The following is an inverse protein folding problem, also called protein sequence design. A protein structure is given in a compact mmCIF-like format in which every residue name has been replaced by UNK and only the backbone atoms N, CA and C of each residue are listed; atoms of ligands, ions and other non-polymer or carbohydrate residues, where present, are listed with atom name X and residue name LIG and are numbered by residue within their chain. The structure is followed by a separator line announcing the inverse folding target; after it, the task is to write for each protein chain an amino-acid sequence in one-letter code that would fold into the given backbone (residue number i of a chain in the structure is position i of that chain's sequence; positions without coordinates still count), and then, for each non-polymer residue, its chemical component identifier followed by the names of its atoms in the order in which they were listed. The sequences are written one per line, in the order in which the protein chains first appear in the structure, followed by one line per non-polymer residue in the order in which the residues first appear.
data_IF_110722923240
#
_entry.id   IF_110722923240
#
_cell.length_a   1.000
_cell.length_b   1.000
_cell.length_c   1.000
_cell.angle_alpha   90.00
_cell.angle_beta   90.00
_cell.angle_gamma   90.00
#
_symmetry.space_group_name_H-M   'P 1'
#
loop_
_entity.id
_entity.type
_entity.pdbx_description
1 polymer ?
#
# COMPACT_ATOMS: atom_id res chain seq x y z
N UNK A 1 -38.79 -18.92 55.15
CA UNK A 1 -40.33 -18.67 55.54
C UNK A 1 -40.04 -18.08 56.57
N UNK A 2 -41.23 -16.73 56.64
CA UNK A 2 -41.10 -15.80 57.73
C UNK A 2 -41.82 -16.23 59.07
N UNK A 3 -41.78 -15.61 60.09
CA UNK A 3 -42.88 -16.44 61.49
C UNK A 3 -43.95 -15.91 61.53
N UNK A 4 -44.30 -15.13 61.08
CA UNK A 4 -45.62 -14.59 60.38
C UNK A 4 -46.32 -15.49 59.56
N UNK A 5 -45.54 -16.12 58.25
CA UNK A 5 -46.30 -16.68 57.54
C UNK A 5 -46.56 -18.11 57.99
N UNK A 6 -45.52 -18.29 58.98
CA UNK A 6 -45.92 -19.84 60.15
C UNK A 6 -47.03 -19.38 60.98
N UNK A 7 -47.22 -18.61 61.54
CA UNK A 7 -48.13 -18.47 62.64
C UNK A 7 -49.86 -18.29 61.84
N UNK A 8 -49.69 -17.51 60.43
CA UNK A 8 -50.85 -17.31 59.69
C UNK A 8 -51.46 -18.83 59.04
N UNK A 9 -49.80 -19.91 59.10
CA UNK A 9 -50.44 -21.55 58.43
C UNK A 9 -51.38 -21.76 59.78
N UNK A 10 -50.59 -21.90 60.97
CA UNK A 10 -51.17 -22.81 61.76
C UNK A 10 -52.85 -22.30 62.15
N UNK A 11 -53.04 -21.22 62.33
CA UNK A 11 -54.23 -20.11 62.48
C UNK A 11 -55.18 -20.61 61.00
N UNK A 12 -54.85 -21.20 60.09
CA UNK A 12 -55.61 -21.68 59.04
C UNK A 12 -56.07 -22.84 58.93
N UNK A 13 -55.51 -23.80 60.29
CA UNK A 13 -55.70 -25.24 60.62
C UNK A 13 -54.60 -25.86 59.99
N UNK A 14 -53.51 -25.73 59.07
CA UNK A 14 -52.35 -26.10 58.89
C UNK A 14 -51.93 -27.44 60.07
N UNK A 15 -51.05 -28.48 60.06
CA UNK A 15 -50.26 -28.88 61.23
C UNK A 15 -48.81 -28.45 61.21
N UNK A 16 -48.43 -28.61 61.70
CA UNK A 16 -46.41 -28.78 62.64
C UNK A 16 -45.95 -29.22 61.32
N UNK A 17 -46.22 -30.68 61.01
CA UNK A 17 -45.58 -31.08 59.99
C UNK A 17 -45.96 -31.01 58.60
N UNK A 18 -47.00 -30.35 57.98
CA UNK A 18 -47.37 -29.93 56.76
C UNK A 18 -46.62 -27.99 57.10
N UNK A 19 -46.84 -27.25 57.78
CA UNK A 19 -45.72 -25.91 57.90
C UNK A 19 -44.53 -26.20 57.62
N UNK A 20 -43.81 -27.16 58.33
CA UNK A 20 -42.47 -27.64 58.00
C UNK A 20 -41.75 -28.46 57.29
N UNK A 21 -42.66 -29.29 56.46
CA UNK A 21 -42.65 -29.64 54.84
C UNK A 21 -42.45 -28.36 54.61
N UNK A 22 -43.48 -27.77 54.03
CA UNK A 22 -43.53 -26.14 53.50
C UNK A 22 -42.62 -25.48 53.44
N UNK A 23 -41.90 -25.26 54.95
CA UNK A 23 -41.04 -24.25 54.96
C UNK A 23 -39.48 -24.41 54.47
N UNK A 24 -39.56 -26.16 54.74
CA UNK A 24 -37.84 -26.67 54.40
C UNK A 24 -37.66 -26.67 52.34
N UNK A 25 -39.36 -26.77 51.85
CA UNK A 25 -39.38 -27.09 50.59
C UNK A 25 -39.20 -24.95 49.72
N UNK A 26 -39.58 -24.32 50.74
CA UNK A 26 -39.12 -22.64 50.41
C UNK A 26 -38.06 -22.53 50.20
N UNK A 27 -37.20 -23.36 51.65
CA UNK A 27 -35.61 -22.61 51.61
C UNK A 27 -34.52 -23.42 51.19
N UNK A 28 -35.16 -24.52 50.43
CA UNK A 28 -34.86 -25.25 49.26
C UNK A 28 -34.30 -24.91 48.07
N UNK A 29 -36.14 -24.43 47.90
CA UNK A 29 -35.65 -24.19 46.42
C UNK A 29 -36.15 -22.67 45.66
N UNK A 30 -36.08 -21.52 46.45
CA UNK A 30 -36.27 -20.78 46.69
C UNK A 30 -34.88 -19.79 46.54
N UNK A 31 -34.03 -18.90 46.01
CA UNK A 31 -33.40 -18.27 45.83
C UNK A 31 -33.80 -17.01 46.70
N UNK A 32 -32.74 -16.97 48.30
CA UNK A 32 -33.16 -16.17 48.80
C UNK A 32 -33.04 -14.53 48.57
N UNK A 33 -33.19 -13.56 49.16
CA UNK A 33 -32.99 -12.12 48.92
C UNK A 33 -31.58 -11.45 48.96
N UNK A 34 -30.52 -13.02 49.36
CA UNK A 34 -29.00 -12.24 49.54
C UNK A 34 -28.75 -12.58 48.28
N UNK A 35 -29.13 -14.54 47.92
CA UNK A 35 -28.62 -14.68 46.04
C UNK A 35 -28.76 -13.32 45.47
N UNK A 36 -30.32 -13.10 45.68
CA UNK A 36 -30.48 -11.77 44.52
C UNK A 36 -29.57 -10.78 44.31
N UNK A 37 -29.24 -10.34 45.69
CA UNK A 37 -28.35 -9.07 45.95
C UNK A 37 -26.65 -9.31 45.19
N UNK A 38 -26.86 -10.69 45.65
CA UNK A 38 -24.98 -10.67 45.11
C UNK A 38 -25.26 -11.07 43.92
N UNK A 39 -26.59 -11.64 43.05
CA UNK A 39 -26.21 -11.75 41.67
C UNK A 39 -26.61 -9.95 40.79
N UNK A 40 -27.17 -9.38 41.30
CA UNK A 40 -26.81 -8.02 41.03
C UNK A 40 -26.33 -7.15 41.23
N UNK A 41 -24.77 -7.67 42.10
CA UNK A 41 -23.80 -7.25 41.95
C UNK A 41 -22.71 -7.53 41.37
N UNK A 42 -22.87 -8.82 41.04
CA UNK A 42 -21.97 -9.77 40.19
C UNK A 42 -22.59 -9.18 38.72
N UNK A 43 -23.57 -8.94 38.59
CA UNK A 43 -24.10 -8.34 37.01
C UNK A 43 -23.46 -6.62 36.66
N UNK A 44 -23.65 -5.88 38.10
CA UNK A 44 -23.26 -4.94 37.68
C UNK A 44 -21.77 -4.56 37.46
N UNK A 45 -20.92 -5.32 37.96
CA UNK A 45 -19.65 -5.92 38.17
C UNK A 45 -18.97 -6.30 37.00
N UNK A 46 -19.40 -6.87 35.80
CA UNK A 46 -19.43 -7.42 34.54
C UNK A 46 -20.14 -6.37 33.71
N UNK A 47 -21.31 -5.69 33.85
CA UNK A 47 -21.65 -4.60 33.27
C UNK A 47 -20.44 -3.46 33.04
N UNK A 48 -19.99 -3.06 34.57
CA UNK A 48 -18.59 -2.03 34.63
C UNK A 48 -17.33 -2.58 33.50
N UNK A 49 -17.06 -3.98 33.97
CA UNK A 49 -15.79 -4.58 33.46
C UNK A 49 -15.70 -4.65 31.77
N UNK A 50 -16.93 -5.12 31.39
CA UNK A 50 -17.45 -5.04 29.53
C UNK A 50 -17.20 -3.22 29.09
N UNK A 51 -18.09 -2.61 29.81
CA UNK A 51 -17.96 -1.20 29.33
C UNK A 51 -16.39 -0.69 29.25
N UNK A 52 -15.73 -1.34 30.00
CA UNK A 52 -14.47 -0.83 30.06
C UNK A 52 -13.06 -1.29 29.22
N UNK A 53 -13.81 -2.44 28.53
CA UNK A 53 -13.15 -3.09 27.91
C UNK A 53 -13.25 -3.01 26.40
N UNK A 54 -14.88 -2.27 26.10
CA UNK A 54 -15.21 -1.44 25.28
C UNK A 54 -14.68 -0.92 24.83
N UNK A 55 -14.28 0.45 25.91
CA UNK A 55 -13.95 1.89 26.10
C UNK A 55 -12.22 1.04 25.32
N UNK A 56 -11.54 0.67 25.84
CA UNK A 56 -10.29 -0.11 25.71
C UNK A 56 -10.35 -0.50 23.91
N UNK A 57 -10.90 -1.31 23.74
CA UNK A 57 -11.35 -2.00 22.44
C UNK A 57 -11.14 -0.91 21.29
N UNK A 58 -11.75 0.30 21.23
CA UNK A 58 -12.40 1.42 20.77
C UNK A 58 -10.99 2.39 20.78
N UNK A 59 -10.47 2.48 21.97
CA UNK A 59 -9.43 3.55 22.27
C UNK A 59 -8.12 2.63 20.99
N UNK A 60 -7.96 1.43 21.30
CA UNK A 60 -6.38 0.83 21.04
C UNK A 60 -7.11 0.72 18.72
N UNK A 61 -8.44 0.28 18.70
CA UNK A 61 -8.64 0.65 17.49
C UNK A 61 -8.76 1.34 16.59
N UNK A 62 -8.38 3.14 17.77
CA UNK A 62 -8.59 4.09 16.97
C UNK A 62 -6.87 4.30 16.90
N UNK A 63 -5.95 4.06 17.67
CA UNK A 63 -4.50 4.08 17.53
C UNK A 63 -4.33 3.14 16.57
N UNK A 64 -4.88 2.55 16.59
CA UNK A 64 -4.09 1.53 15.19
C UNK A 64 -4.50 1.64 13.47
N UNK A 65 -5.71 2.37 13.73
CA UNK A 65 -6.05 3.40 12.50
C UNK A 65 -5.52 4.61 11.58
N UNK A 66 -5.16 5.03 13.17
CA UNK A 66 -4.47 6.46 13.04
C UNK A 66 -2.49 6.26 12.54
N UNK A 67 -2.10 5.40 12.95
CA UNK A 67 -0.97 4.25 12.86
C UNK A 67 -0.97 3.97 11.29
N UNK A 68 -1.90 3.20 11.08
CA UNK A 68 -1.62 2.91 9.49
C UNK A 68 -1.77 4.03 8.60
N UNK A 69 -2.83 4.96 9.40
CA UNK A 69 -3.02 5.96 7.83
C UNK A 69 -1.39 6.59 8.09
N UNK A 70 -0.66 6.60 9.21
CA UNK A 70 0.53 7.66 9.61
C UNK A 70 1.45 6.90 8.23
N UNK A 71 1.51 5.35 8.40
CA UNK A 71 2.01 4.21 7.56
C UNK A 71 2.12 4.62 6.20
N UNK A 72 1.08 4.62 5.85
CA UNK A 72 -0.10 4.91 4.23
C UNK A 72 0.71 5.98 3.46
N UNK A 73 0.34 7.38 4.40
CA UNK A 73 1.01 8.23 4.40
C UNK A 73 2.36 8.59 3.99
N UNK A 74 3.40 7.86 4.51
CA UNK A 74 5.23 7.59 4.50
C UNK A 74 4.94 7.02 3.31
N UNK A 75 4.20 5.75 3.43
CA UNK A 75 4.38 5.05 1.63
C UNK A 75 4.42 5.55 0.68
N UNK A 76 3.00 6.22 0.60
CA UNK A 76 3.02 7.22 -0.70
C UNK A 76 3.53 8.20 -1.22
N UNK A 77 4.55 9.00 0.04
CA UNK A 77 5.40 10.32 -0.10
C UNK A 77 6.70 9.60 -0.56
N UNK A 78 7.34 8.41 0.14
CA UNK A 78 8.45 7.31 -0.90
C UNK A 78 8.09 6.54 -2.12
N UNK A 79 7.00 6.18 -2.34
CA UNK A 79 6.90 6.28 -3.92
C UNK A 79 6.81 7.16 -4.62
N UNK A 80 6.13 7.93 -4.33
CA UNK A 80 6.16 9.18 -5.35
C UNK A 80 7.63 9.89 -5.62
N UNK A 81 8.51 10.02 -4.06
CA UNK A 81 9.98 10.34 -4.30
C UNK A 81 11.15 9.28 -5.10
N UNK A 82 10.55 7.97 -5.17
CA UNK A 82 11.35 6.82 -5.66
C UNK A 82 10.70 7.22 -7.69
N UNK A 83 9.70 7.43 -7.49
CA UNK A 83 8.94 7.32 -8.90
C UNK A 83 9.53 9.25 -9.61
N UNK A 84 9.57 10.11 -8.82
CA UNK A 84 10.03 11.24 -9.63
C UNK A 84 12.07 10.95 -9.40
N UNK A 85 12.23 10.59 -8.75
CA UNK A 85 14.07 9.89 -8.97
C UNK A 85 14.32 9.59 -9.93
N UNK A 86 13.59 8.62 -10.90
CA UNK A 86 13.51 7.40 -11.53
C UNK A 86 13.52 8.43 -13.31
N UNK A 87 11.95 9.12 -12.79
CA UNK A 87 11.79 10.10 -14.07
C UNK A 87 13.12 10.31 -14.72
N UNK A 88 13.88 11.17 -13.24
CA UNK A 88 15.04 12.05 -13.73
C UNK A 88 16.02 11.64 -14.25
N UNK A 89 16.23 10.01 -13.77
CA UNK A 89 17.54 9.22 -14.22
C UNK A 89 17.16 8.97 -15.88
N UNK A 90 16.16 8.46 -16.12
CA UNK A 90 15.25 8.25 -17.18
C UNK A 90 16.07 9.36 -18.21
N UNK A 91 15.12 10.47 -17.82
CA UNK A 91 15.85 11.80 -18.65
C UNK A 91 17.04 11.86 -18.84
N UNK A 92 17.85 11.88 -17.75
CA UNK A 92 19.26 12.20 -18.35
C UNK A 92 20.13 11.04 -19.20
N UNK A 93 19.67 9.74 -18.94
CA UNK A 93 20.07 8.52 -19.63
C UNK A 93 19.75 9.37 -21.25
N UNK A 94 18.28 9.31 -21.57
CA UNK A 94 17.84 9.52 -22.79
C UNK A 94 18.45 11.25 -23.38
N UNK A 95 18.69 11.48 -22.43
CA UNK A 95 19.78 13.54 -22.97
C UNK A 95 21.66 12.46 -23.55
N UNK A 96 21.58 11.73 -22.77
CA UNK A 96 22.69 11.56 -23.10
C UNK A 96 23.18 10.38 -24.23
N UNK A 97 21.86 9.68 -24.52
CA UNK A 97 21.61 8.79 -25.78
C UNK A 97 21.75 10.03 -26.88
N UNK A 98 20.40 10.69 -26.86
CA UNK A 98 20.13 11.28 -27.84
C UNK A 98 21.68 12.41 -28.30
N UNK A 99 22.82 12.49 -27.05
CA UNK A 99 23.63 13.37 -27.77
C UNK A 99 24.65 12.30 -28.32
N UNK A 100 24.89 11.26 -27.77
CA UNK A 100 25.78 10.24 -28.95
C UNK A 100 25.14 9.59 -29.98
N UNK A 101 23.84 9.94 -30.37
CA UNK A 101 23.63 9.28 -31.32
C UNK A 101 23.69 10.48 -32.65
N UNK A 102 23.82 11.58 -31.62
CA UNK A 102 23.92 13.05 -32.84
C UNK A 102 25.30 13.47 -33.25
N UNK A 103 26.37 12.92 -32.20
CA UNK A 103 27.45 13.20 -32.28
C UNK A 103 27.71 11.51 -33.35
N UNK A 104 27.78 10.27 -33.64
CA UNK A 104 27.89 9.56 -34.54
C UNK A 104 27.65 9.68 -35.47
N UNK A 105 26.02 10.29 -35.88
CA UNK A 105 25.42 10.89 -37.25
C UNK A 105 26.56 12.15 -37.66
N UNK A 106 26.98 13.25 -36.73
CA UNK A 106 27.87 14.18 -37.24
C UNK A 106 29.21 13.11 -37.80
N UNK A 107 29.80 12.62 -37.42
CA UNK A 107 30.51 11.83 -37.60
C UNK A 107 30.61 10.99 -38.50
N UNK A 108 29.84 9.98 -39.04
CA UNK A 108 29.52 9.23 -40.21
C UNK A 108 29.06 10.43 -41.48
N UNK A 109 28.32 11.25 -41.03
CA UNK A 109 28.49 12.59 -42.38
C UNK A 109 30.01 13.29 -42.59
N UNK A 110 30.59 13.59 -41.56
CA UNK A 110 32.19 14.01 -41.77
C UNK A 110 32.82 12.99 -43.31
N UNK A 111 33.34 11.92 -42.06
CA UNK A 111 33.55 10.45 -43.19
C UNK A 111 33.01 10.31 -44.61
N UNK A 112 31.82 10.16 -44.89
CA UNK A 112 31.06 10.51 -46.09
C UNK A 112 31.32 11.41 -47.24
N UNK A 113 31.24 12.79 -46.27
CA UNK A 113 32.42 13.74 -47.06
C UNK A 113 33.89 13.47 -47.23
N UNK A 114 34.33 13.27 -46.60
CA UNK A 114 35.74 13.23 -47.01
C UNK A 114 35.73 11.73 -48.01
N UNK A 115 35.12 10.67 -47.93
CA UNK A 115 34.83 9.96 -49.18
C UNK A 115 34.81 10.39 -50.30
N UNK A 116 33.57 11.19 -50.28
CA UNK A 116 32.77 11.36 -51.99
C UNK A 116 34.05 12.70 -52.59
N UNK A 117 34.73 13.40 -51.82
CA UNK A 117 35.68 14.69 -51.84
C UNK A 117 36.80 13.54 -52.50
N UNK A 118 37.65 12.21 -51.83
CA UNK A 118 38.07 11.12 -52.43
C UNK A 118 37.97 11.04 -53.95
N UNK A 119 36.84 10.25 -53.73
CA UNK A 119 35.94 10.02 -55.38
C UNK A 119 36.28 10.76 -56.63
N UNK A 120 35.46 12.06 -56.38
CA UNK A 120 35.42 13.06 -56.99
C UNK A 120 36.98 13.81 -57.44
N UNK A 121 37.59 13.57 -56.39
CA UNK A 121 39.37 14.13 -56.78
C UNK A 121 39.83 13.01 -57.36
N UNK A 122 39.79 11.17 -57.45
CA UNK A 122 40.23 10.45 -58.55
C UNK A 122 39.63 10.54 -60.24
N UNK A 123 38.01 11.04 -59.76
CA UNK A 123 37.45 11.22 -60.97
C UNK A 123 37.97 12.57 -61.84
N UNK A 124 38.33 13.62 -61.32
CA UNK A 124 39.01 14.68 -62.10
C UNK A 124 40.78 14.02 -62.55
N UNK A 125 41.54 13.81 -61.86
CA UNK A 125 42.62 12.91 -62.01
C UNK A 125 42.58 12.18 -63.64
N UNK A 126 41.45 11.27 -63.77
CA UNK A 126 41.23 10.64 -64.84
C UNK A 126 40.80 10.73 -65.83
N UNK A 127 39.72 11.61 -65.69
CA UNK A 127 39.15 13.06 -66.85
C UNK A 127 40.34 13.76 -67.34
N UNK A 128 41.04 14.10 -66.54
CA UNK A 128 42.47 14.98 -67.13
C UNK A 128 43.39 14.15 -68.08
N UNK A 129 43.52 12.97 -67.21
CA UNK A 129 44.54 12.18 -68.48
C UNK A 129 43.96 11.35 -68.98
N UNK A 130 43.18 11.32 -69.35
CA UNK A 130 41.65 11.13 -70.65
C UNK A 130 41.79 12.38 -71.82
N UNK A 131 41.89 13.67 -71.30
CA UNK A 131 41.80 15.04 -72.17
C UNK A 131 42.82 14.82 -72.42
N UNK A 132 44.18 14.97 -71.89
CA UNK A 132 45.52 14.95 -72.37
C UNK A 132 46.03 13.85 -73.39
N UNK A 133 45.36 12.53 -73.50
CA UNK A 133 45.83 11.41 -74.16
C UNK A 133 44.86 11.69 -75.36
N UNK A 134 43.38 12.29 -75.21
CA UNK A 134 43.11 12.67 -76.62
C UNK A 134 43.32 13.73 -77.59
N UNK A 135 44.35 14.74 -76.69
CA UNK A 135 44.88 16.31 -77.58
C UNK A 135 46.30 15.45 -78.30
N UNK A 136 46.52 14.53 -77.79
CA UNK A 136 48.09 14.27 -78.35
C UNK A 136 47.71 13.00 -79.84
N UNK A 137 46.31 12.54 -79.74
CA UNK A 137 46.07 11.72 -80.87
C UNK A 137 45.52 12.50 -82.28
N UNK A 138 45.23 13.61 -82.00
CA UNK A 138 44.99 14.95 -82.84
C UNK A 138 45.90 15.19 -83.78
N UNK A 139 46.14 14.34 -85.24
CA UNK A 139 46.62 14.74 -86.37
C UNK A 139 46.85 16.54 -86.63
N UNK A 140 47.98 16.38 -86.68
CA UNK A 140 48.24 18.05 -86.84
C UNK A 140 48.00 18.76 -88.12
N UNK A 141 47.49 20.19 -88.50
CA UNK A 141 47.27 20.50 -89.45
C UNK A 141 48.49 20.10 -90.79
N UNK A 142 48.26 19.33 -91.88
CA UNK A 142 49.16 19.16 -92.61
C UNK A 142 49.32 20.31 -93.16
N UNK A 143 50.63 21.16 -93.60
CA UNK A 143 50.93 22.16 -94.11
C UNK A 143 50.09 22.60 -95.40
#
# INVERSE_FOLDING_TARGET
MSATGILTLSKAGFTDAQVTALAEYFDAQMATKHDIAQTNVEIEKARSDLSRDIEKARSDLSRDIEKVRSDLSRDIEKVRSDLSRDIEELRADLSRDIAKVRADLELKISDTKVEIIKWVAGLMVAQGAAIVGLVKLLPGPHP
#
